data_IF_172404120922
#
_entry.id   IF_172404120922
#
_cell.length_a   1.000
_cell.length_b   1.000
_cell.length_c   1.000
_cell.angle_alpha   90.00
_cell.angle_beta   90.00
_cell.angle_gamma   90.00
#
_symmetry.space_group_name_H-M   'P 1'
#
loop_
_entity.id
_entity.type
_entity.pdbx_description
1 polymer ?
#
# COMPACT_ATOMS: atom_id res chain seq x y z
N UNK A 1 -2.76 18.23 -13.38
CA UNK A 1 -1.44 18.43 -13.58
C UNK A 1 -1.86 20.18 -12.77
N UNK A 2 -2.38 20.77 -13.05
CA UNK A 2 -2.70 22.14 -12.59
C UNK A 2 -2.95 22.27 -11.25
N UNK A 3 -3.13 20.86 -10.22
CA UNK A 3 -3.69 20.91 -8.75
C UNK A 3 -2.47 20.85 -8.13
N UNK A 4 -0.80 20.56 -8.87
CA UNK A 4 0.13 19.92 -8.18
C UNK A 4 0.39 21.31 -7.71
N UNK A 5 0.69 22.49 -8.49
CA UNK A 5 1.47 23.66 -8.50
C UNK A 5 0.56 25.27 -7.86
N UNK A 6 -0.05 24.34 -6.39
CA UNK A 6 -0.12 25.57 -5.65
C UNK A 6 1.19 26.10 -5.01
N UNK A 7 1.64 27.13 -5.04
CA UNK A 7 3.30 27.10 -4.25
C UNK A 7 3.00 26.95 -3.31
N UNK A 8 2.57 25.74 -2.34
CA UNK A 8 2.84 26.02 -1.22
C UNK A 8 4.27 26.10 -0.21
N UNK A 9 4.41 27.39 0.11
CA UNK A 9 5.81 27.52 0.68
C UNK A 9 6.39 26.52 1.32
N UNK A 10 7.79 26.29 1.16
CA UNK A 10 8.64 25.43 1.55
C UNK A 10 8.07 25.35 3.14
N UNK A 11 8.34 26.89 3.91
CA UNK A 11 7.85 26.46 5.63
C UNK A 11 7.28 25.46 6.00
N UNK A 12 5.63 25.98 5.27
CA UNK A 12 4.86 24.99 4.74
C UNK A 12 4.78 23.55 5.25
N UNK A 13 5.35 23.03 4.24
CA UNK A 13 5.99 22.12 4.04
C UNK A 13 6.84 21.39 4.79
N UNK A 14 7.80 22.18 5.37
CA UNK A 14 8.42 22.05 6.70
C UNK A 14 7.72 21.83 8.15
N UNK A 15 6.59 22.74 8.30
CA UNK A 15 5.89 22.49 9.29
C UNK A 15 4.80 21.43 9.01
N UNK A 16 4.32 20.51 7.86
CA UNK A 16 3.87 19.73 7.96
C UNK A 16 4.61 18.42 8.19
N UNK A 17 5.62 18.35 7.79
CA UNK A 17 6.59 17.21 8.11
C UNK A 17 6.62 17.19 10.12
N UNK A 18 7.02 18.38 10.35
CA UNK A 18 6.91 18.23 11.53
C UNK A 18 5.68 17.52 12.58
N UNK A 19 4.67 17.99 11.86
CA UNK A 19 3.40 17.60 12.64
C UNK A 19 3.13 16.07 11.95
N UNK A 20 3.93 15.65 11.17
CA UNK A 20 3.33 14.23 10.84
C UNK A 20 4.34 13.29 10.97
N UNK A 21 5.58 13.29 11.34
CA UNK A 21 6.54 12.74 11.53
C UNK A 21 6.74 12.02 12.84
N UNK A 22 5.99 12.67 14.10
CA UNK A 22 5.95 11.95 15.08
C UNK A 22 5.21 10.83 15.37
N UNK A 23 3.79 11.06 14.60
CA UNK A 23 2.89 9.98 13.96
C UNK A 23 3.20 8.92 13.42
N UNK A 24 4.33 9.07 12.50
CA UNK A 24 4.99 7.80 11.56
C UNK A 24 5.53 7.03 12.72
N UNK A 25 6.13 7.79 13.72
CA UNK A 25 7.50 6.97 14.44
C UNK A 25 6.17 6.20 15.35
N UNK A 26 5.04 6.80 15.83
CA UNK A 26 4.59 5.59 16.77
C UNK A 26 3.69 5.17 16.00
N UNK A 27 3.27 5.17 14.59
CA UNK A 27 3.09 4.05 13.91
C UNK A 27 4.11 2.60 13.95
N UNK A 28 5.41 2.88 14.01
CA UNK A 28 6.28 1.67 14.23
C UNK A 28 6.17 0.99 15.52
N UNK A 29 6.13 1.92 16.64
CA UNK A 29 6.12 1.53 17.65
C UNK A 29 5.05 0.32 17.85
N UNK A 30 4.16 0.91 17.50
CA UNK A 30 2.65 0.55 17.35
C UNK A 30 2.80 -0.93 16.25
N UNK A 31 3.55 -1.01 15.29
CA UNK A 31 3.68 -1.87 14.64
C UNK A 31 4.50 -2.89 15.51
N UNK A 32 5.34 -3.24 16.16
CA UNK A 32 6.39 -3.76 17.00
C UNK A 32 5.58 -4.67 17.80
N UNK A 33 4.56 -3.91 18.77
CA UNK A 33 3.54 -4.45 19.70
C UNK A 33 2.66 -5.69 19.23
N UNK A 34 2.59 -6.53 19.80
CA UNK A 34 1.30 -7.67 19.22
C UNK A 34 0.20 -7.30 20.04
N UNK A 35 0.45 -6.55 21.26
CA UNK A 35 -1.03 -6.74 21.79
C UNK A 35 -2.21 -5.57 21.46
N UNK A 36 -1.04 -4.93 19.99
CA UNK A 36 -1.98 -3.56 20.31
C UNK A 36 -2.69 -3.80 18.30
N UNK A 37 -2.71 -5.26 18.18
CA UNK A 37 -3.13 -5.15 17.23
C UNK A 37 -4.24 -6.42 17.57
N UNK A 38 -4.62 -6.95 18.47
CA UNK A 38 -5.30 -7.90 19.67
C UNK A 38 -6.71 -7.13 19.06
N UNK A 39 -7.49 -8.30 18.54
CA UNK A 39 -9.56 -8.30 18.49
C UNK A 39 -10.07 -9.37 18.97
N UNK A 40 -11.08 -8.22 19.40
CA UNK A 40 -11.96 -8.76 20.46
C UNK A 40 -12.82 -10.37 19.97
N UNK A 41 -12.08 -11.28 20.85
CA UNK A 41 -13.17 -12.67 20.43
C UNK A 41 -14.83 -12.87 19.77
N UNK A 42 -15.41 -11.69 20.27
CA UNK A 42 -17.07 -11.56 19.80
C UNK A 42 -16.73 -10.81 18.27
N UNK A 43 -15.93 -10.18 17.75
CA UNK A 43 -15.49 -9.06 16.77
C UNK A 43 -16.04 -9.56 15.45
N UNK A 44 -15.92 -9.10 14.47
CA UNK A 44 -16.39 -9.13 12.96
C UNK A 44 -15.15 -10.24 12.61
N UNK A 45 -13.97 -9.36 13.25
CA UNK A 45 -12.85 -10.18 12.17
C UNK A 45 -12.61 -11.52 13.17
N UNK A 46 -12.70 -11.74 13.87
CA UNK A 46 -12.58 -13.27 14.66
C UNK A 46 -13.64 -14.32 13.43
N UNK A 47 -14.82 -13.96 13.48
CA UNK A 47 -15.76 -14.36 12.83
C UNK A 47 -15.21 -14.61 10.84
N UNK A 48 -14.58 -13.12 10.70
CA UNK A 48 -13.37 -13.65 9.03
C UNK A 48 -12.65 -14.54 9.17
N UNK A 49 -12.10 -14.53 10.17
CA UNK A 49 -10.66 -15.37 10.67
C UNK A 49 -10.65 -16.81 10.64
N UNK A 50 -12.30 -17.52 11.89
CA UNK A 50 -12.68 -18.78 11.51
C UNK A 50 -13.40 -19.23 10.64
N UNK A 51 -13.60 -18.27 9.30
CA UNK A 51 -14.34 -18.76 8.08
C UNK A 51 -13.37 -18.89 6.82
N UNK A 52 -11.98 -17.93 6.93
CA UNK A 52 -10.34 -18.31 5.95
C UNK A 52 -9.73 -19.14 6.63
N UNK A 53 -9.64 -20.11 8.03
CA UNK A 53 -9.02 -20.97 8.14
C UNK A 53 -8.12 -22.17 7.51
N UNK A 54 -7.02 -21.80 7.65
CA UNK A 54 -6.22 -21.39 8.45
C UNK A 54 -5.48 -19.82 7.55
N UNK A 55 -6.29 -19.43 6.94
CA UNK A 55 -5.46 -18.10 6.01
C UNK A 55 -6.26 -16.56 6.26
N UNK A 56 -6.03 -16.80 7.45
CA UNK A 56 -6.75 -15.83 8.61
C UNK A 56 -6.70 -14.50 7.85
N UNK A 57 -8.27 -13.58 8.29
CA UNK A 57 -8.00 -12.36 7.41
C UNK A 57 -7.34 -11.64 8.13
N UNK A 58 -7.42 -11.42 9.56
CA UNK A 58 -6.50 -10.52 10.62
C UNK A 58 -4.77 -10.81 10.13
N UNK A 59 -4.30 -11.68 9.87
CA UNK A 59 -2.70 -11.95 9.75
C UNK A 59 -2.64 -11.44 8.43
N UNK A 60 -3.44 -11.40 7.15
CA UNK A 60 -3.50 -10.84 5.75
C UNK A 60 -3.43 -9.68 5.87
N UNK A 61 -4.37 -8.77 6.92
CA UNK A 61 -4.11 -7.24 7.18
C UNK A 61 -3.20 -7.07 7.74
N UNK A 62 -2.88 -7.54 8.91
CA UNK A 62 -1.38 -7.71 10.18
C UNK A 62 -0.21 -7.37 8.64
N UNK A 63 0.15 -8.45 8.00
CA UNK A 63 0.99 -7.88 7.01
C UNK A 63 1.21 -7.25 6.10
N UNK A 64 -0.17 -6.58 5.59
CA UNK A 64 -0.06 -5.62 4.83
C UNK A 64 0.33 -4.07 5.80
N UNK A 65 -0.39 -3.90 6.59
CA UNK A 65 -0.49 -2.79 7.45
C UNK A 65 1.34 -2.56 8.12
N UNK A 66 1.78 -3.75 8.67
CA UNK A 66 3.55 -3.76 8.56
C UNK A 66 4.03 -3.50 7.98
N UNK A 67 3.96 -3.61 6.31
CA UNK A 67 4.60 -3.22 5.35
C UNK A 67 4.62 -2.23 5.20
N UNK A 68 3.13 -1.47 5.19
CA UNK A 68 2.42 0.14 5.07
C UNK A 68 3.58 0.67 5.83
N UNK A 69 3.56 0.53 7.11
CA UNK A 69 4.16 1.80 8.07
C UNK A 69 5.81 1.27 7.77
N UNK A 70 6.64 0.24 7.61
CA UNK A 70 7.71 0.07 7.04
C UNK A 70 8.48 1.20 5.94
N UNK A 71 7.32 0.65 4.96
CA UNK A 71 7.50 1.92 4.06
C UNK A 71 7.38 3.09 4.15
N UNK A 72 6.47 3.75 4.83
CA UNK A 72 5.96 5.10 5.47
C UNK A 72 7.34 5.93 6.12
N UNK A 73 7.61 4.84 6.83
CA UNK A 73 8.33 5.15 8.22
C UNK A 73 10.03 5.51 7.29
N UNK A 74 10.42 4.52 6.24
CA UNK A 74 11.57 4.94 5.37
C UNK A 74 11.41 5.68 4.16
N UNK A 75 10.27 6.19 4.31
CA UNK A 75 10.08 7.37 3.19
C UNK A 75 10.46 8.72 4.14
N UNK A 76 9.47 8.89 5.33
CA UNK A 76 9.75 9.77 5.96
C UNK A 76 11.14 9.75 6.93
N UNK A 77 11.97 8.98 7.02
CA UNK A 77 13.42 8.98 7.15
C UNK A 77 14.52 9.70 6.06
N UNK A 78 13.81 9.05 4.87
CA UNK A 78 14.90 9.46 3.63
C UNK A 78 14.21 11.04 3.38
N UNK A 79 13.62 11.45 3.21
CA UNK A 79 12.75 12.84 3.53
C UNK A 79 12.82 13.89 4.15
N UNK A 80 12.88 13.42 5.94
CA UNK A 80 12.82 14.34 6.56
C UNK A 80 13.91 14.32 7.37
N UNK A 81 13.98 13.33 7.94
CA UNK A 81 15.22 13.01 9.01
C UNK A 81 16.88 13.18 8.47
N UNK A 82 16.45 12.39 7.17
CA UNK A 82 18.20 12.96 6.66
C UNK A 82 18.21 14.05 5.51
N UNK A 83 17.54 14.36 4.95
CA UNK A 83 17.12 15.54 4.15
C UNK A 83 17.53 15.09 2.96
N UNK A 84 17.01 13.66 1.89
CA UNK A 84 17.67 13.48 0.99
C UNK A 84 17.06 13.30 -0.20
N UNK A 85 16.58 13.96 -0.95
CA UNK A 85 15.97 13.73 -1.76
C UNK A 85 16.13 13.54 -3.13
N UNK A 86 16.29 12.14 -3.67
CA UNK A 86 16.63 11.19 -4.36
C UNK A 86 15.38 11.68 -5.76
N UNK A 87 15.43 11.54 -7.09
CA UNK A 87 14.82 12.18 -7.88
C UNK A 87 13.30 10.99 -8.00
N UNK A 88 13.49 10.01 -7.57
CA UNK A 88 12.00 9.17 -7.28
C UNK A 88 11.99 8.13 -5.89
N UNK A 89 13.14 8.15 -5.45
CA UNK A 89 13.25 6.95 -4.49
C UNK A 89 12.26 7.35 -3.70
N UNK A 90 12.30 8.42 -2.87
CA UNK A 90 10.56 8.95 -1.77
C UNK A 90 9.24 8.43 -2.22
N UNK A 91 8.74 8.69 -3.54
CA UNK A 91 7.74 8.40 -4.65
C UNK A 91 7.47 7.07 -4.41
N UNK A 92 8.76 6.19 -5.02
CA UNK A 92 8.33 4.60 -4.15
C UNK A 92 8.52 3.82 -3.56
N UNK A 93 8.55 4.55 -2.44
CA UNK A 93 8.67 4.21 -0.97
C UNK A 93 7.19 4.61 -0.64
N UNK A 94 6.78 5.73 -0.61
CA UNK A 94 5.44 5.94 -0.38
C UNK A 94 4.52 5.53 -1.28
N UNK A 95 4.77 5.00 -2.71
CA UNK A 95 4.00 4.24 -3.35
C UNK A 95 3.64 2.75 -2.91
N UNK A 96 4.94 2.15 -2.08
CA UNK A 96 5.01 0.69 -1.66
C UNK A 96 4.04 0.87 -0.67
N UNK A 97 4.12 1.90 -0.12
CA UNK A 97 3.06 2.41 1.85
C UNK A 97 1.97 2.51 1.37
N UNK A 98 1.58 3.38 0.37
CA UNK A 98 -0.24 3.62 0.23
C UNK A 98 -0.47 1.85 -0.92
N UNK A 99 0.14 0.86 -1.25
CA UNK A 99 -0.63 0.12 -1.61
C UNK A 99 -0.54 -0.90 -1.03
N UNK A 100 0.31 -1.10 -0.14
CA UNK A 100 0.01 -2.01 0.75
C UNK A 100 -1.11 -1.51 2.07
N UNK A 101 -1.44 -0.35 1.98
CA UNK A 101 -2.19 -0.03 3.46
C UNK A 101 -3.51 0.27 2.70
N UNK A 102 -3.66 0.34 1.48
CA UNK A 102 -4.85 0.34 0.59
C UNK A 102 -5.12 -1.50 0.53
N UNK A 103 -4.25 -2.29 0.11
CA UNK A 103 -5.07 -3.82 0.39
C UNK A 103 -5.38 -3.62 1.50
N UNK A 104 -4.53 -3.27 2.55
CA UNK A 104 -5.37 -3.62 4.08
C UNK A 104 -6.76 -3.35 4.35
N UNK A 105 -6.96 -1.92 3.82
CA UNK A 105 -7.98 -1.63 3.51
C UNK A 105 -8.87 -1.99 2.79
N UNK A 106 -8.83 -2.73 1.60
CA UNK A 106 -9.51 -3.39 0.71
C UNK A 106 -10.28 -4.66 1.10
N UNK A 107 -8.98 -5.19 1.97
CA UNK A 107 -9.85 -6.84 2.88
C UNK A 107 -10.76 -6.38 3.61
N UNK A 108 -10.94 -5.09 4.39
CA UNK A 108 -11.56 -5.34 5.49
C UNK A 108 -13.39 -3.96 4.98
N UNK A 109 -12.94 -3.83 4.12
CA UNK A 109 -13.95 -2.76 3.92
C UNK A 109 -15.47 -3.15 3.69
N UNK A 110 -15.30 -4.10 2.79
CA UNK A 110 -16.61 -4.73 2.64
C UNK A 110 -17.59 -4.97 4.29
N UNK A 111 -18.53 -4.67 3.74
CA UNK A 111 -19.71 -5.02 4.98
C UNK A 111 -20.19 -6.22 5.28
N UNK A 112 -20.26 -7.05 4.26
CA UNK A 112 -20.46 -8.61 4.52
C UNK A 112 -19.17 -9.45 3.84
N UNK A 113 -19.17 -10.01 5.33
CA UNK A 113 -18.15 -11.08 5.93
C UNK A 113 -17.46 -11.78 4.26
N UNK A 114 -18.47 -12.82 3.73
CA UNK A 114 -18.08 -13.09 2.69
C UNK A 114 -17.26 -12.44 1.61
N UNK A 115 -17.37 -11.37 0.98
CA UNK A 115 -16.65 -10.84 0.54
C UNK A 115 -15.20 -10.40 1.30
N UNK A 116 -15.36 -10.12 2.32
CA UNK A 116 -14.14 -10.19 2.56
C UNK A 116 -13.03 -11.24 2.82
N UNK A 117 -14.09 -12.48 2.89
CA UNK A 117 -13.62 -13.75 3.43
C UNK A 117 -12.64 -13.84 1.47
N UNK A 118 -14.03 -13.66 0.54
CA UNK A 118 -13.40 -14.24 -0.25
C UNK A 118 -12.05 -12.97 -1.40
N UNK A 119 -11.52 -11.66 -0.66
CA UNK A 119 -10.73 -10.78 -0.97
C UNK A 119 -9.40 -11.27 -0.15
N UNK A 120 -9.81 -12.05 1.18
CA UNK A 120 -8.33 -12.63 1.57
C UNK A 120 -8.21 -13.66 0.88
N UNK A 121 -8.85 -14.93 0.67
CA UNK A 121 -8.91 -16.01 0.11
C UNK A 121 -7.92 -15.56 -1.55
N UNK A 122 -8.04 -14.46 -2.09
CA UNK A 122 -7.20 -13.83 -3.17
C UNK A 122 -5.89 -13.09 -2.92
N UNK A 123 -6.13 -12.49 -1.92
CA UNK A 123 -4.89 -11.93 -1.11
C UNK A 123 -3.71 -13.62 -1.04
N UNK A 124 -4.12 -14.48 -0.51
CA UNK A 124 -2.86 -15.60 -0.12
C UNK A 124 -2.74 -15.97 -1.35
N UNK A 125 -3.95 -16.09 -2.68
CA UNK A 125 -3.51 -16.82 -4.20
C UNK A 125 -2.73 -15.88 -4.82
N UNK A 126 -2.83 -14.90 -4.40
CA UNK A 126 -1.86 -13.70 -4.57
C UNK A 126 -0.71 -13.94 -4.09
N UNK A 127 -0.42 -14.16 -3.03
CA UNK A 127 1.23 -14.31 -2.16
C UNK A 127 1.70 -15.79 -3.07
N UNK A 128 0.56 -16.88 -3.26
CA UNK A 128 1.17 -18.44 -3.45
C UNK A 128 1.88 -18.57 -4.83
N UNK A 129 1.34 -17.24 -5.63
CA UNK A 129 1.80 -17.33 -7.42
C UNK A 129 2.99 -16.78 -7.28
N UNK A 130 2.92 -15.39 -6.60
CA UNK A 130 4.13 -14.35 -6.40
C UNK A 130 5.78 -15.37 -6.08
N UNK A 131 5.28 -16.17 -4.48
CA UNK A 131 6.52 -17.17 -4.15
C UNK A 131 6.56 -18.46 -5.05
N UNK A 132 5.38 -18.61 -6.12
CA UNK A 132 6.04 -19.58 -6.79
C UNK A 132 6.93 -19.49 -7.94
N UNK A 133 6.24 -18.11 -8.76
CA UNK A 133 7.07 -17.45 -9.32
C UNK A 133 8.37 -17.39 -9.20
N UNK A 134 8.93 -15.99 -7.99
CA UNK A 134 10.16 -15.98 -7.72
C UNK A 134 10.82 -17.00 -7.10
N UNK A 135 10.14 -18.47 -6.85
CA UNK A 135 11.53 -19.78 -6.28
C UNK A 135 11.36 -20.66 -6.94
N UNK A 136 11.01 -20.78 -8.58
CA UNK A 136 10.31 -22.13 -9.26
C UNK A 136 11.83 -22.29 -9.95
N UNK A 137 12.71 -21.34 -9.65
CA UNK A 137 14.07 -21.76 -10.72
C UNK A 137 15.39 -21.41 -9.60
N UNK A 138 15.25 -21.22 -7.93
CA UNK A 138 16.42 -20.82 -7.57
C UNK A 138 16.25 -21.83 -6.44
N UNK A 139 14.86 -22.46 -5.67
CA UNK A 139 15.51 -23.27 -4.36
C UNK A 139 14.54 -24.47 -4.46
N UNK A 140 15.03 -25.82 -4.33
CA UNK A 140 14.12 -26.50 -3.94
C UNK A 140 13.37 -26.43 -2.67
N UNK A 141 12.48 -26.15 -2.82
CA UNK A 141 11.58 -25.94 -1.62
C UNK A 141 9.73 -25.33 -2.07
N UNK A 142 9.01 -26.09 -2.41
CA UNK A 142 8.08 -26.25 -0.64
C UNK A 142 7.25 -27.63 -0.76
N UNK A 143 7.04 -27.85 0.97
CA UNK A 143 6.07 -29.06 1.01
C UNK A 143 4.71 -29.42 0.65
N UNK A 144 4.68 -28.75 -0.53
CA UNK A 144 3.27 -28.25 -1.08
C UNK A 144 3.46 -27.76 -2.35
N UNK A 145 2.74 -28.11 -3.54
CA UNK A 145 2.77 -27.15 -4.73
C UNK A 145 2.19 -26.50 -4.87
N UNK A 146 1.91 -25.41 -5.67
CA UNK A 146 1.21 -23.81 -6.57
C UNK A 146 -0.26 -24.82 -6.20
N UNK A 147 -0.30 -25.52 -6.75
CA UNK A 147 -2.01 -26.62 -7.53
C UNK A 147 -2.62 -26.71 -5.88
N UNK A 148 -1.62 -27.49 -4.85
CA UNK A 148 -1.88 -27.74 -3.66
C UNK A 148 -1.98 -26.35 -2.88
N UNK A 149 -1.86 -25.67 -2.59
CA UNK A 149 -1.88 -24.69 -2.28
C UNK A 149 -3.65 -24.12 -2.62
N UNK A 150 -3.49 -23.60 -4.28
CA UNK A 150 -4.60 -22.94 -4.62
C UNK A 150 -5.86 -23.93 -4.13
N UNK A 151 -5.92 -25.15 -4.37
CA UNK A 151 -6.71 -26.47 -4.01
C UNK A 151 -7.67 -25.78 -2.85
N UNK A 152 -6.41 -25.90 -1.58
CA UNK A 152 -7.12 -25.71 -0.32
C UNK A 152 -7.58 -24.19 -0.46
N UNK A 153 -7.54 -22.77 -1.26
CA UNK A 153 -8.25 -21.85 -1.37
C UNK A 153 -9.46 -21.92 -2.06
N UNK A 154 -9.97 -23.01 -3.18
CA UNK A 154 -10.62 -23.18 -3.49
C UNK A 154 -11.78 -24.10 -2.88
N UNK A 155 -11.32 -25.07 -1.76
CA UNK A 155 -12.00 -26.09 -0.88
C UNK A 155 -12.77 -24.95 0.02
N UNK A 156 -11.99 -24.30 0.68
CA UNK A 156 -12.55 -23.31 2.26
C UNK A 156 -13.21 -22.10 1.47
N UNK A 157 -13.44 -21.59 -0.48
CA UNK A 157 -14.12 -20.88 -1.05
C UNK A 157 -15.68 -21.89 -0.99
N UNK A 158 -15.45 -22.99 -1.94
CA UNK A 158 -16.79 -23.71 -1.69
C UNK A 158 -17.14 -23.80 -0.72
N UNK A 159 -16.52 -24.66 0.64
CA UNK A 159 -17.42 -24.88 1.59
C UNK A 159 -18.42 -23.76 1.83
N UNK A 160 -18.16 -22.41 1.89
CA UNK A 160 -18.99 -21.04 1.93
C UNK A 160 -19.79 -20.94 0.86
N UNK A 161 -19.74 -21.49 -0.04
CA UNK A 161 -20.85 -21.12 -1.41
C UNK A 161 -20.23 -20.16 -1.77
N UNK A 162 -18.55 -19.82 -2.17
CA UNK A 162 -18.28 -18.68 -2.45
C UNK A 162 -17.71 -19.31 -3.89
N UNK A 163 -17.18 -18.25 -5.07
CA UNK A 163 -16.93 -19.06 -6.19
C UNK A 163 -15.37 -19.20 -6.16
N UNK A 164 -14.76 -20.67 -6.30
CA UNK A 164 -13.51 -21.14 -5.68
C UNK A 164 -12.66 -20.52 -6.68
N UNK A 165 -13.21 -20.00 -8.43
CA UNK A 165 -12.44 -20.15 -9.48
C UNK A 165 -11.94 -18.28 -9.29
N UNK A 166 -12.47 -17.56 -8.50
CA UNK A 166 -12.13 -16.23 -8.11
C UNK A 166 -11.65 -16.18 -6.97
N UNK A 167 -11.76 -17.14 -6.00
CA UNK A 167 -10.64 -17.24 -4.67
C UNK A 167 -9.91 -17.17 -5.37
N UNK A 168 -9.27 -18.40 -5.98
CA UNK A 168 -7.96 -18.76 -6.71
C UNK A 168 -7.79 -18.10 -7.25
N UNK A 169 -8.12 -16.79 -7.77
CA UNK A 169 -7.77 -16.28 -9.01
C UNK A 169 -6.87 -14.63 -8.60
N UNK A 170 -6.67 -14.74 -7.36
CA UNK A 170 -5.66 -13.47 -7.25
C UNK A 170 -6.38 -12.06 -6.85
N UNK A 171 -5.67 -10.39 -7.10
CA UNK A 171 -6.17 -9.63 -7.33
C UNK A 171 -5.31 -9.00 -8.14
N UNK A 172 -5.53 -7.62 -8.76
CA UNK A 172 -5.34 -6.86 -9.31
C UNK A 172 -5.11 -5.51 -8.38
N UNK A 173 -3.80 -4.50 -8.12
CA UNK A 173 -3.69 -3.90 -7.52
C UNK A 173 -4.14 -2.44 -7.82
N UNK A 174 -4.57 -2.13 -8.99
CA UNK A 174 -5.38 -1.18 -10.04
C UNK A 174 -6.19 -1.48 -8.99
N UNK A 175 -7.29 -2.60 -9.09
CA UNK A 175 -8.30 -2.63 -8.37
C UNK A 175 -8.65 -2.61 -6.48
N UNK A 176 -7.65 -2.41 -6.21
CA UNK A 176 -7.96 -2.07 -5.02
C UNK A 176 -7.18 -0.61 -4.63
N UNK A 177 -6.56 -0.10 -5.37
CA UNK A 177 -6.55 1.53 -5.66
C UNK A 177 -7.68 2.13 -6.04
N UNK A 178 -8.33 1.83 -7.11
CA UNK A 178 -9.76 2.43 -7.47
C UNK A 178 -10.86 1.89 -6.68
N UNK A 179 -10.52 0.84 -5.85
CA UNK A 179 -11.90 0.48 -4.74
C UNK A 179 -11.35 1.43 -3.79
N UNK A 180 -10.12 1.68 -3.09
CA UNK A 180 -9.70 3.09 -1.96
C UNK A 180 -10.13 4.29 -2.64
N UNK A 181 -9.72 4.90 -3.70
CA UNK A 181 -10.21 5.88 -4.38
C UNK A 181 -11.64 6.31 -4.27
N UNK A 182 -12.50 5.74 -4.51
CA UNK A 182 -13.70 5.82 -3.83
C UNK A 182 -14.61 4.94 -3.14
N UNK A 183 -13.86 4.56 -1.74
CA UNK A 183 -14.35 4.59 -0.77
C UNK A 183 -13.85 5.40 0.27
N UNK A 184 -12.93 6.37 0.41
CA UNK A 184 -12.33 7.12 1.13
C UNK A 184 -12.21 8.84 0.48
N UNK A 185 -12.14 9.32 1.31
CA UNK A 185 -11.49 10.84 0.87
C UNK A 185 -10.07 11.36 0.53
N UNK A 186 -9.54 10.42 0.04
CA UNK A 186 -8.14 10.32 -0.49
C UNK A 186 -8.23 10.07 -1.91
N UNK A 187 -7.85 11.30 -2.76
CA UNK A 187 -7.51 10.71 -3.79
C UNK A 187 -6.12 10.13 -4.19
N UNK A 188 -6.19 9.04 -4.13
CA UNK A 188 -4.85 7.98 -3.91
C UNK A 188 -4.17 7.93 -5.39
N UNK A 189 -5.44 7.68 -6.73
CA UNK A 189 -4.83 7.00 -7.93
C UNK A 189 -4.24 7.93 -8.31
N UNK A 190 -4.03 9.48 -8.70
CA UNK A 190 -2.97 10.21 -9.40
C UNK A 190 -1.79 9.81 -8.32
N UNK A 191 -1.52 9.79 -7.17
CA UNK A 191 -0.27 10.18 -6.44
C UNK A 191 0.23 8.46 -6.85
N UNK A 192 -0.63 7.62 -6.57
CA UNK A 192 -0.34 6.04 -7.23
C UNK A 192 0.68 5.81 -8.78
N UNK A 193 -0.24 6.65 -9.71
CA UNK A 193 0.42 6.09 -10.80
C UNK A 193 1.40 7.35 -10.92
N UNK A 194 2.06 8.22 -10.25
CA UNK A 194 2.70 9.34 -10.55
C UNK A 194 4.06 8.50 -9.65
N UNK A 195 3.66 8.08 -8.99
CA UNK A 195 5.04 7.75 -7.98
C UNK A 195 5.23 6.02 -8.97
N UNK A 196 4.08 5.13 -9.49
CA UNK A 196 4.33 4.13 -10.20
C UNK A 196 5.40 4.63 -11.05
N UNK A 197 5.17 5.75 -12.15
CA UNK A 197 6.04 6.61 -13.25
C UNK A 197 7.58 6.27 -12.65
N UNK A 198 7.53 7.18 -11.67
CA UNK A 198 8.94 7.03 -11.21
C UNK A 198 9.60 5.32 -10.17
N UNK A 199 8.92 4.54 -10.23
CA UNK A 199 9.29 2.77 -9.71
C UNK A 199 9.67 2.51 -11.39
N UNK A 200 9.53 3.07 -12.30
CA UNK A 200 9.58 1.94 -13.56
C UNK A 200 10.31 3.08 -14.47
N UNK A 201 10.86 3.75 -14.18
CA UNK A 201 11.67 4.86 -14.79
C UNK A 201 10.95 5.58 -16.69
N UNK A 202 9.60 5.94 -15.84
CA UNK A 202 8.74 6.49 -17.08
C UNK A 202 9.21 7.99 -17.26
N UNK A 203 9.17 8.42 -18.36
CA UNK A 203 9.92 9.56 -18.76
C UNK A 203 8.70 10.76 -18.31
N UNK A 204 7.20 10.47 -18.49
CA UNK A 204 6.49 11.30 -18.20
C UNK A 204 6.44 11.53 -16.80
N UNK A 205 6.74 10.97 -15.66
CA UNK A 205 7.03 10.89 -14.34
C UNK A 205 8.19 11.94 -13.88
N UNK A 206 9.35 11.84 -14.61
CA UNK A 206 10.29 12.49 -14.22
C UNK A 206 10.22 13.60 -15.19
N UNK A 207 10.14 13.81 -15.91
CA UNK A 207 10.23 15.15 -17.41
C UNK A 207 8.50 15.68 -16.79
N UNK A 208 7.46 15.33 -16.02
CA UNK A 208 6.53 15.77 -15.89
C UNK A 208 6.66 16.53 -14.61
N UNK A 209 7.17 15.63 -13.62
CA UNK A 209 7.08 16.71 -12.15
C UNK A 209 8.04 17.02 -11.81
N UNK A 210 9.73 16.78 -11.88
CA UNK A 210 10.22 16.70 -11.71
C UNK A 210 10.84 18.67 -12.04
N UNK A 211 11.34 19.40 -11.19
CA UNK A 211 12.03 20.64 -11.62
C UNK A 211 13.05 20.45 -12.36
N UNK A 212 13.13 21.38 -13.48
CA UNK A 212 14.01 21.18 -14.95
C UNK A 212 14.98 22.26 -14.97
N UNK A 213 15.97 22.34 -15.14
CA UNK A 213 16.91 23.47 -16.03
C UNK A 213 17.43 22.49 -16.96
N UNK A 214 17.23 23.42 -18.46
CA UNK A 214 17.15 23.37 -19.34
C UNK A 214 18.20 24.00 -19.99
N UNK A 215 18.97 23.08 -20.78
CA UNK A 215 20.48 23.54 -21.55
C UNK A 215 20.15 23.28 -23.05
N UNK A 216 20.70 24.56 -24.09
CA UNK A 216 20.84 24.09 -25.49
C UNK A 216 21.78 23.01 -25.30
N UNK A 217 21.83 22.44 -26.49
CA UNK A 217 22.50 21.20 -26.97
C UNK A 217 23.29 21.63 -28.47
N UNK A 218 24.47 21.26 -28.84
CA UNK A 218 25.09 21.23 -29.93
C UNK A 218 24.41 20.43 -31.42
N UNK A 219 23.03 20.01 -31.14
CA UNK A 219 22.24 18.96 -31.77
C UNK A 219 21.18 19.13 -32.03
N UNK A 220 20.48 19.80 -33.14
CA UNK A 220 19.35 19.94 -33.54
C UNK A 220 18.37 19.26 -32.81
N UNK A 221 17.21 19.64 -32.48
CA UNK A 221 16.29 19.31 -31.65
C UNK A 221 16.57 18.61 -30.41
N UNK A 222 17.73 18.56 -29.84
CA UNK A 222 18.14 18.16 -28.76
C UNK A 222 18.53 18.78 -27.43
N UNK A 223 17.67 18.57 -26.77
CA UNK A 223 17.78 19.50 -25.13
C UNK A 223 18.51 18.77 -24.05
N UNK A 224 19.42 19.29 -23.65
CA UNK A 224 20.24 18.89 -21.73
C UNK A 224 19.09 19.07 -20.89
N UNK A 225 18.70 18.21 -20.10
CA UNK A 225 18.52 18.76 -18.77
C UNK A 225 18.38 18.00 -18.03
N UNK A 226 18.46 19.30 -16.91
CA UNK A 226 18.91 18.23 -15.50
C UNK A 226 17.65 18.15 -14.62
N UNK A 227 17.28 17.60 -13.79
CA UNK A 227 16.21 17.30 -13.44
C UNK A 227 16.73 17.27 -11.90
N UNK A 228 15.88 17.83 -10.61
CA UNK A 228 15.53 18.25 -9.65
C UNK A 228 14.59 17.59 -9.14
N UNK A 229 14.39 17.09 -7.71
CA UNK A 229 13.45 17.13 -7.32
C UNK A 229 12.75 17.95 -6.16
N UNK A 230 11.78 18.29 -5.45
CA UNK A 230 11.52 19.21 -4.93
C UNK A 230 10.86 18.98 -3.66
N UNK A 231 10.89 19.74 -2.02
CA UNK A 231 10.27 19.24 -0.71
C UNK A 231 8.66 18.59 -0.84
N UNK A 232 8.15 19.43 -1.15
CA UNK A 232 6.58 19.58 -2.01
C UNK A 232 5.88 17.35 -2.68
N UNK A 233 7.38 17.50 -3.52
CA UNK A 233 7.49 15.90 -3.95
C UNK A 233 7.91 14.72 -2.85
N UNK A 234 8.59 15.17 -2.30
CA UNK A 234 8.75 14.66 -1.32
C UNK A 234 7.82 14.49 -0.57
N UNK A 235 7.00 15.19 0.09
CA UNK A 235 5.55 15.55 1.21
C UNK A 235 4.39 14.47 0.65
N UNK A 236 4.18 15.12 -0.47
CA UNK A 236 3.05 14.61 -1.27
C UNK A 236 2.65 13.06 -1.12
N UNK A 237 3.40 12.20 -1.68
CA UNK A 237 3.62 11.43 -1.91
C UNK A 237 3.45 10.36 -0.35
N UNK A 238 4.26 10.90 0.85
CA UNK A 238 4.00 10.25 1.60
C UNK A 238 3.16 10.43 2.79
N UNK A 239 2.05 11.98 2.23
CA UNK A 239 1.11 12.12 3.40
C UNK A 239 -0.41 11.45 2.72
N UNK A 240 -0.47 11.18 1.53
CA UNK A 240 -0.90 10.31 0.86
C UNK A 240 -1.21 8.60 1.41
N UNK A 241 0.37 8.35 1.02
CA UNK A 241 0.30 6.92 2.10
C UNK A 241 -0.17 7.04 3.07
N UNK A 242 0.46 7.95 4.28
CA UNK A 242 -0.10 7.87 5.68
C UNK A 242 -2.01 8.13 5.36
N UNK A 243 -2.66 9.15 4.94
CA UNK A 243 -3.78 8.87 4.71
C UNK A 243 -4.68 7.94 4.65
N UNK A 244 -4.09 7.26 3.37
CA UNK A 244 -4.25 5.80 3.34
C UNK A 244 -4.06 4.64 4.91
N UNK A 245 -3.10 4.42 5.55
CA UNK A 245 -2.91 4.28 6.56
C UNK A 245 -3.84 4.36 7.53
N UNK A 246 -3.75 5.96 7.47
CA UNK A 246 -5.15 6.20 9.11
C UNK A 246 -6.42 5.66 8.42
N UNK A 247 -7.00 5.56 7.05
CA UNK A 247 -7.99 5.29 6.53
C UNK A 247 -8.28 3.42 7.28
N UNK A 248 -7.11 2.87 6.99
CA UNK A 248 -7.62 1.50 6.92
C UNK A 248 -6.95 0.80 8.92
N UNK A 249 -6.39 2.18 9.35
CA UNK A 249 -6.33 1.64 10.86
C UNK A 249 -7.73 2.01 11.13
N UNK A 250 -9.05 2.69 11.36
CA UNK A 250 -9.86 3.38 11.53
C UNK A 250 -10.90 2.26 11.11
N UNK A 251 -10.57 1.42 9.96
CA UNK A 251 -11.24 0.16 9.39
C UNK A 251 -10.68 -0.80 10.53
N UNK A 252 -9.83 -1.32 10.57
CA UNK A 252 -9.68 -2.50 11.67
C UNK A 252 -10.58 -1.95 13.04
N UNK A 253 -9.99 -0.68 13.58
CA UNK A 253 -10.81 -0.28 15.04
C UNK A 253 -12.21 -0.96 15.01
N UNK A 254 -13.16 -0.72 13.82
CA UNK A 254 -14.31 -1.12 13.32
C UNK A 254 -14.54 -2.93 13.36
N UNK A 255 -13.67 -2.89 13.10
CA UNK A 255 -13.62 -4.49 12.32
C UNK A 255 -13.49 -5.29 13.58
N UNK A 256 -12.62 -4.95 14.33
CA UNK A 256 -11.61 -5.35 15.36
C UNK A 256 -12.41 -5.57 16.93
N UNK A 257 -13.72 -4.83 16.88
CA UNK A 257 -14.49 -4.38 18.02
C UNK A 257 -14.37 -3.28 18.89
N UNK A 258 -13.03 -2.49 18.60
CA UNK A 258 -12.46 -1.16 19.50
C UNK A 258 -13.77 -0.13 19.68
N UNK A 259 -14.45 0.20 18.44
CA UNK A 259 -15.15 1.06 18.58
C UNK A 259 -16.30 0.96 19.02
N UNK A 260 -16.66 2.09 19.99
CA UNK A 260 -17.74 1.61 21.04
C UNK A 260 -18.76 2.82 20.21
N UNK A 261 -19.92 1.89 19.66
CA UNK A 261 -21.41 2.78 19.32
C UNK A 261 -21.61 3.59 20.40
#
# INVERSE_FOLDING_TARGET
>A
MSQLREDVPDQAVAAKWAEISPLIDRLVERAGDEADFEHRWDSALTGDDRATSPYNTSHAFRQSLTAAIDHLHAAKTLVHDVGMLHLGAPATLARSALENAATGWWLLEPRGRDERVLRTLRWYSRNFRDQHTALDDTTPIPERTLEQKLGKVRAIAAKRGLNPDQAAGGYKMSTVIEAHTAGTRTDSKFMWQLASGFAHGRPWAYLGALSQDRRPSDEDGIMKVRLTNTVQLGLWPTLTALDAVEDTLRLWEQRAGHHRT
#
